data_IF_492475704451
#
_entry.id   IF_492475704451
#
_cell.length_a   1.000
_cell.length_b   1.000
_cell.length_c   1.000
_cell.angle_alpha   90.00
_cell.angle_beta   90.00
_cell.angle_gamma   90.00
#
_symmetry.space_group_name_H-M   'P 1'
#
loop_
_entity.id
_entity.type
_entity.pdbx_description
1 polymer ?
#
# COMPACT_ATOMS: atom_id res chain seq x y z
N UNK A 1 27.42 43.21 15.81
CA UNK A 1 26.29 42.65 15.09
C UNK A 1 24.83 42.47 15.41
N UNK A 2 24.40 43.29 14.51
CA UNK A 2 22.67 43.48 14.81
C UNK A 2 22.08 42.15 14.98
N UNK A 3 21.00 42.14 16.33
CA UNK A 3 20.50 41.11 16.04
C UNK A 3 19.05 40.84 14.95
N UNK A 4 18.78 41.79 14.70
CA UNK A 4 18.58 41.94 13.75
C UNK A 4 18.73 41.26 11.94
N UNK A 5 20.13 41.71 12.22
CA UNK A 5 21.09 40.25 10.68
C UNK A 5 20.82 39.10 10.98
N UNK A 6 21.42 38.86 12.50
CA UNK A 6 20.83 37.48 12.53
C UNK A 6 19.76 36.23 12.62
N UNK A 7 18.59 37.41 12.46
CA UNK A 7 17.07 36.24 12.25
C UNK A 7 16.77 36.28 10.41
N UNK A 8 17.76 37.75 10.17
CA UNK A 8 17.42 37.35 8.43
C UNK A 8 18.17 36.60 7.98
N UNK A 9 19.60 36.27 8.45
CA UNK A 9 20.24 35.15 7.92
C UNK A 9 19.92 34.04 8.34
N UNK A 10 19.38 33.52 9.09
CA UNK A 10 18.71 32.05 9.49
C UNK A 10 17.28 31.76 9.08
N UNK A 11 16.95 33.05 8.43
CA UNK A 11 15.56 32.67 7.65
C UNK A 11 15.98 32.37 6.20
N UNK A 12 17.47 32.46 5.40
CA UNK A 12 17.66 31.96 4.14
C UNK A 12 18.14 30.28 4.22
N UNK A 13 18.37 29.64 5.02
CA UNK A 13 18.73 28.68 5.38
C UNK A 13 17.81 27.07 5.93
N UNK A 14 16.68 27.43 6.82
CA UNK A 14 15.16 26.64 6.86
C UNK A 14 14.38 26.44 5.54
N UNK A 15 14.77 27.21 4.06
CA UNK A 15 13.85 26.71 3.64
C UNK A 15 14.59 25.67 1.94
N UNK A 16 15.80 25.03 2.15
CA UNK A 16 16.20 24.13 1.57
C UNK A 16 16.05 22.82 2.28
N UNK A 17 15.25 23.09 3.93
CA UNK A 17 14.30 21.64 4.08
C UNK A 17 13.64 21.05 4.58
N UNK A 18 12.20 21.90 3.57
CA UNK A 18 10.96 21.68 3.17
C UNK A 18 10.95 21.53 1.56
N UNK A 19 12.09 21.27 1.05
CA UNK A 19 12.17 20.77 -0.45
C UNK A 19 11.55 19.15 -0.18
N UNK A 20 10.28 18.79 0.61
CA UNK A 20 9.92 17.17 0.46
C UNK A 20 9.03 17.67 -1.29
N UNK A 21 10.00 17.36 -2.08
CA UNK A 21 10.01 17.08 -3.27
C UNK A 21 8.77 15.65 -3.40
N UNK A 22 7.88 15.86 -3.83
CA UNK A 22 6.97 14.57 -3.83
C UNK A 22 7.29 13.80 -4.98
N UNK A 23 8.84 12.61 -4.34
CA UNK A 23 9.49 11.51 -5.40
C UNK A 23 7.97 11.14 -5.93
N UNK A 24 7.65 11.32 -6.87
CA UNK A 24 6.75 11.03 -7.61
C UNK A 24 7.57 9.75 -8.39
N UNK A 25 7.54 8.42 -7.69
CA UNK A 25 8.32 7.38 -7.92
C UNK A 25 7.97 6.17 -9.28
N UNK A 26 7.96 7.22 -10.27
CA UNK A 26 8.27 6.84 -11.57
C UNK A 26 9.42 6.52 -12.18
N UNK A 27 9.83 4.91 -11.54
CA UNK A 27 11.17 4.35 -11.36
C UNK A 27 11.13 3.68 -12.67
N UNK A 28 12.30 3.67 -13.72
CA UNK A 28 12.31 3.01 -14.74
C UNK A 28 13.78 2.40 -14.82
N UNK A 29 13.80 0.82 -14.89
CA UNK A 29 14.87 0.22 -14.29
C UNK A 29 15.51 -0.61 -16.02
N UNK A 30 16.47 -0.32 -16.29
CA UNK A 30 17.19 -0.80 -17.70
C UNK A 30 17.35 -2.37 -17.33
N UNK A 31 17.41 -3.70 -17.58
CA UNK A 31 18.44 -4.87 -16.94
C UNK A 31 18.33 -5.75 -17.96
N UNK A 32 18.88 -6.83 -17.89
CA UNK A 32 19.41 -7.87 -19.28
C UNK A 32 17.88 -8.35 -20.21
N UNK A 33 16.71 -8.29 -19.30
CA UNK A 33 15.38 -8.40 -19.79
C UNK A 33 14.95 -7.28 -20.72
N UNK A 34 15.85 -5.92 -20.62
CA UNK A 34 14.58 -4.79 -20.78
C UNK A 34 14.38 -4.15 -20.23
N UNK A 35 13.18 -3.11 -20.96
CA UNK A 35 12.67 -1.34 -20.03
C UNK A 35 12.04 -2.13 -19.04
N UNK A 36 11.83 -1.84 -17.57
CA UNK A 36 10.76 -2.14 -16.93
C UNK A 36 10.25 -0.53 -16.63
N UNK A 37 8.92 -0.12 -16.91
CA UNK A 37 8.45 1.20 -16.46
C UNK A 37 7.59 1.05 -15.29
N UNK A 38 7.78 1.42 -14.18
CA UNK A 38 7.14 1.21 -13.07
C UNK A 38 6.24 2.41 -12.63
N UNK A 39 5.05 2.04 -13.60
CA UNK A 39 4.12 3.57 -13.10
C UNK A 39 3.61 3.38 -11.68
N UNK A 40 3.73 2.74 -10.99
CA UNK A 40 3.24 2.77 -9.84
C UNK A 40 1.93 1.67 -9.23
N UNK A 41 1.68 1.69 -10.84
CA UNK A 41 0.43 0.70 -10.24
C UNK A 41 0.81 -0.84 -10.20
N UNK A 42 1.82 -1.61 -10.11
CA UNK A 42 2.28 -2.95 -9.97
C UNK A 42 2.23 -2.75 -8.39
N UNK A 43 2.89 -2.47 -7.39
CA UNK A 43 2.71 -2.01 -6.05
C UNK A 43 1.18 -2.01 -5.87
N UNK A 44 0.53 -1.20 -6.42
CA UNK A 44 -1.10 -1.48 -6.00
C UNK A 44 -1.86 -2.49 -6.09
N UNK A 45 -1.52 -2.84 -7.31
CA UNK A 45 -2.38 -4.16 -8.16
C UNK A 45 -2.16 -5.77 -6.89
N UNK A 46 -0.41 -5.44 -6.61
CA UNK A 46 -0.40 -6.47 -6.15
C UNK A 46 -0.54 -6.47 -4.74
N UNK A 47 -0.96 -5.31 -4.19
CA UNK A 47 -1.31 -5.12 -2.88
C UNK A 47 -3.16 -5.67 -2.62
N UNK A 48 -3.35 -4.92 -3.50
CA UNK A 48 -5.07 -5.89 -3.70
C UNK A 48 -5.38 -7.34 -3.85
N UNK A 49 -4.17 -7.56 -4.65
CA UNK A 49 -4.23 -9.65 -4.74
C UNK A 49 -3.92 -10.20 -3.51
N UNK A 50 -2.95 -9.40 -2.81
CA UNK A 50 -2.63 -10.03 -1.11
C UNK A 50 -3.85 -9.67 -0.44
N UNK A 51 -4.57 -8.76 -0.45
CA UNK A 51 -5.46 -8.55 0.23
C UNK A 51 -6.66 -9.41 -0.01
N UNK A 52 -6.77 -9.61 -1.24
CA UNK A 52 -8.18 -10.65 -1.45
C UNK A 52 -7.76 -12.18 -1.08
N UNK A 53 -6.80 -12.42 -1.46
CA UNK A 53 -6.01 -13.88 -0.83
C UNK A 53 -6.08 -14.01 0.58
N UNK A 54 -5.61 -12.81 1.45
CA UNK A 54 -6.26 -13.13 2.47
C UNK A 54 -7.50 -13.15 3.02
N UNK A 55 -8.38 -12.26 2.42
CA UNK A 55 -10.24 -12.53 2.73
C UNK A 55 -10.32 -13.64 2.31
N UNK A 56 -10.10 -14.23 1.61
CA UNK A 56 -10.44 -15.83 0.60
C UNK A 56 -9.92 -17.02 1.57
N UNK A 57 -8.79 -16.56 2.51
CA UNK A 57 -8.31 -17.51 3.13
C UNK A 57 -9.32 -17.28 4.72
N UNK A 58 -9.32 -16.44 5.33
CA UNK A 58 -10.34 -16.27 6.58
C UNK A 58 -11.79 -16.91 6.34
N UNK A 59 -12.38 -16.61 5.36
CA UNK A 59 -13.69 -17.33 4.60
C UNK A 59 -13.80 -18.42 4.68
N UNK A 60 -12.92 -18.94 3.72
CA UNK A 60 -12.21 -20.78 3.87
C UNK A 60 -12.36 -20.98 5.54
N UNK A 61 -11.46 -20.61 6.27
CA UNK A 61 -11.25 -21.02 7.69
C UNK A 61 -12.69 -20.95 8.11
N UNK A 62 -13.54 -19.73 8.11
CA UNK A 62 -15.07 -19.67 9.00
C UNK A 62 -15.74 -20.52 8.31
N UNK A 63 -15.86 -20.84 6.70
CA UNK A 63 -16.57 -21.72 6.60
C UNK A 63 -16.34 -22.99 6.99
N UNK A 64 -14.87 -23.72 7.00
CA UNK A 64 -15.16 -24.89 7.54
C UNK A 64 -14.78 -24.87 9.13
N UNK A 65 -14.94 -24.04 9.80
CA UNK A 65 -14.71 -24.02 11.51
C UNK A 65 -15.98 -22.86 11.80
N UNK A 66 -17.45 -23.72 11.02
CA UNK A 66 -18.97 -23.16 11.07
C UNK A 66 -19.18 -23.14 12.75
N UNK A 67 -18.87 -24.04 13.16
CA UNK A 67 -19.08 -24.79 15.00
C UNK A 67 -18.37 -23.98 15.55
N UNK A 68 -16.84 -23.67 15.72
CA UNK A 68 -15.98 -22.26 16.69
C UNK A 68 -16.94 -21.58 16.46
N UNK A 69 -17.38 -20.71 15.08
CA UNK A 69 -17.55 -19.40 14.69
C UNK A 69 -18.89 -19.17 15.17
N UNK A 70 -19.68 -20.07 15.70
CA UNK A 70 -21.05 -20.06 16.22
C UNK A 70 -21.95 -19.61 14.52
N UNK A 71 -21.55 -20.16 13.54
CA UNK A 71 -22.34 -19.69 11.75
C UNK A 71 -23.64 -20.35 12.05
N UNK A 72 -24.93 -19.62 11.89
CA UNK A 72 -26.15 -20.36 11.41
C UNK A 72 -26.25 -20.75 10.06
N UNK A 73 -25.95 -21.92 9.43
CA UNK A 73 -26.43 -22.32 7.75
C UNK A 73 -25.02 -22.25 7.38
N UNK A 74 -24.98 -21.80 5.95
CA UNK A 74 -23.97 -21.96 4.85
C UNK A 74 -23.55 -20.48 4.77
N UNK A 75 -23.56 -19.04 5.59
CA UNK A 75 -23.27 -18.02 5.48
C UNK A 75 -22.06 -17.70 4.51
N UNK A 76 -20.85 -17.91 5.57
CA UNK A 76 -19.54 -17.80 4.92
C UNK A 76 -19.31 -18.89 4.07
N UNK A 77 -19.68 -19.97 3.85
CA UNK A 77 -19.45 -20.99 2.79
C UNK A 77 -20.19 -20.21 1.26
N UNK A 78 -21.06 -19.91 1.50
CA UNK A 78 -21.82 -19.21 0.29
C UNK A 78 -20.73 -17.77 -0.29
N UNK A 79 -20.64 -17.14 0.95
CA UNK A 79 -19.83 -15.88 0.42
C UNK A 79 -18.52 -16.22 0.12
N UNK A 80 -17.49 -17.42 0.24
CA UNK A 80 -16.89 -17.90 0.12
C UNK A 80 -16.64 -17.90 -1.45
N UNK A 81 -17.74 -18.86 -2.13
CA UNK A 81 -18.07 -19.39 -3.13
C UNK A 81 -18.27 -18.67 -4.15
N UNK A 82 -18.93 -17.48 -3.88
CA UNK A 82 -18.93 -16.25 -4.79
C UNK A 82 -17.77 -15.49 -5.19
N UNK A 83 -17.07 -14.86 -3.64
CA UNK A 83 -16.14 -14.18 -3.89
C UNK A 83 -14.96 -14.88 -4.27
N UNK A 84 -14.49 -16.01 -3.92
CA UNK A 84 -13.28 -16.75 -4.39
C UNK A 84 -13.17 -18.07 -5.10
N UNK A 85 -14.05 -18.54 -5.53
CA UNK A 85 -14.28 -19.89 -6.27
C UNK A 85 -14.62 -19.65 -7.63
#
# INVERSE_FOLDING_TARGET
MSMRRILVATAALGTLVILDTPSFAQGFRVGPGGLEIDDGRGYREEREDRRFRRMCRELRDRCENKDIYGEEGQGNCRRYRRMCG
#
